data_IF_178071440631
#
_entry.id   IF_178071440631
#
_cell.length_a   1.000
_cell.length_b   1.000
_cell.length_c   1.000
_cell.angle_alpha   90.00
_cell.angle_beta   90.00
_cell.angle_gamma   90.00
#
_symmetry.space_group_name_H-M   'P 1'
#
loop_
_entity.id
_entity.type
_entity.pdbx_description
1 polymer ?
#
# COMPACT_ATOMS: atom_id res chain seq x y z
N UNK A 1 -13.93 12.82 -17.98
CA UNK A 1 -12.84 12.30 -16.36
C UNK A 1 -12.50 11.14 -17.15
N UNK A 2 -11.36 11.28 -17.43
CA UNK A 2 -10.68 9.63 -17.45
C UNK A 2 -10.47 9.00 -16.86
N UNK A 3 -11.10 8.19 -15.98
CA UNK A 3 -10.86 7.00 -15.26
C UNK A 3 -9.63 6.75 -15.13
N UNK A 4 -8.70 6.55 -14.89
CA UNK A 4 -7.31 6.39 -14.64
C UNK A 4 -7.43 5.09 -14.31
N UNK A 5 -7.58 4.24 -15.81
CA UNK A 5 -7.84 2.58 -15.65
C UNK A 5 -7.05 1.60 -15.58
N UNK A 6 -5.77 2.33 -15.79
CA UNK A 6 -3.97 1.88 -15.31
C UNK A 6 -3.97 1.73 -13.97
N UNK A 7 -4.80 1.94 -12.87
CA UNK A 7 -4.14 1.96 -11.46
C UNK A 7 -5.42 1.01 -10.77
N UNK A 8 -6.62 0.66 -11.74
CA UNK A 8 -7.92 0.83 -10.70
C UNK A 8 -7.73 -0.65 -10.64
N UNK A 9 -7.05 -1.54 -10.90
CA UNK A 9 -6.69 -3.24 -11.23
C UNK A 9 -6.18 -3.41 -9.59
N UNK A 10 -5.38 -2.54 -9.03
CA UNK A 10 -4.68 -2.77 -7.48
C UNK A 10 -5.53 -2.98 -6.60
N UNK A 11 -6.99 -2.74 -6.80
CA UNK A 11 -8.19 -2.30 -5.48
C UNK A 11 -8.80 -3.67 -5.95
N UNK A 12 -9.14 -4.60 -7.19
CA UNK A 12 -9.26 -5.56 -7.34
C UNK A 12 -9.14 -6.70 -6.69
N UNK A 13 -7.78 -6.80 -7.26
CA UNK A 13 -7.02 -7.64 -7.41
C UNK A 13 -7.41 -8.90 -5.74
N UNK A 14 -6.66 -10.23 -5.75
CA UNK A 14 -6.75 -10.55 -4.62
C UNK A 14 -5.47 -10.51 -3.73
N UNK A 15 -5.23 -10.47 -2.29
CA UNK A 15 -4.68 -10.90 -1.21
C UNK A 15 -4.00 -11.83 -1.41
N UNK A 16 -2.61 -11.98 -2.19
CA UNK A 16 -1.67 -12.86 -2.41
C UNK A 16 -0.24 -13.08 -1.41
N UNK A 17 -0.08 -11.66 -0.53
CA UNK A 17 0.81 -11.48 0.71
C UNK A 17 -0.15 -12.25 1.88
N UNK A 18 0.48 -11.83 3.28
CA UNK A 18 0.29 -11.87 4.59
C UNK A 18 -1.30 -10.62 4.64
N UNK A 19 -2.25 -10.94 5.29
CA UNK A 19 -3.10 -9.78 5.25
C UNK A 19 -2.62 -8.63 6.12
N UNK A 20 -3.14 -7.65 5.53
CA UNK A 20 -2.93 -6.64 6.16
C UNK A 20 -3.97 -6.29 8.25
N UNK A 21 -4.85 -7.29 7.87
CA UNK A 21 -5.52 -6.98 9.49
C UNK A 21 -4.73 -8.59 9.20
N UNK A 22 -4.69 -9.13 11.15
CA UNK A 22 -4.64 -10.34 11.47
C UNK A 22 -5.54 -10.76 11.66
N UNK A 23 -6.43 -10.33 11.57
CA UNK A 23 -8.17 -10.51 12.53
C UNK A 23 -8.63 -11.87 11.55
N UNK A 24 -9.01 -13.03 12.20
CA UNK A 24 -9.77 -14.39 12.04
C UNK A 24 -10.74 -13.94 10.35
N UNK A 25 -10.00 -15.14 9.49
CA UNK A 25 -10.82 -14.90 8.27
C UNK A 25 -12.03 -15.31 8.04
N UNK A 26 -12.98 -14.23 7.63
CA UNK A 26 -14.23 -15.05 8.06
C UNK A 26 -14.71 -16.51 7.37
N UNK A 27 -15.00 -17.07 8.37
CA UNK A 27 -15.37 -18.73 7.89
C UNK A 27 -16.46 -19.12 6.84
N UNK A 28 -17.25 -18.57 6.19
CA UNK A 28 -18.04 -18.79 4.98
C UNK A 28 -17.20 -18.20 3.66
N UNK A 29 -16.58 -17.03 3.21
CA UNK A 29 -15.82 -16.82 2.05
C UNK A 29 -14.33 -16.70 1.76
N UNK A 30 -13.56 -17.27 3.21
CA UNK A 30 -12.39 -17.63 3.42
C UNK A 30 -11.70 -16.53 3.24
N UNK A 31 -11.90 -15.53 3.36
CA UNK A 31 -11.17 -13.83 3.18
C UNK A 31 -10.85 -13.21 4.58
N UNK A 32 -9.81 -11.93 4.04
CA UNK A 32 -9.46 -11.69 5.69
C UNK A 32 -10.89 -10.04 5.70
N UNK A 33 -11.80 -9.92 7.11
CA UNK A 33 -12.82 -9.34 6.97
C UNK A 33 -12.67 -7.67 6.96
N UNK A 34 -11.25 -7.53 6.78
CA UNK A 34 -10.98 -6.03 6.63
C UNK A 34 -9.60 -6.18 5.75
N UNK A 35 -9.81 -5.19 4.45
CA UNK A 35 -8.68 -5.22 3.62
C UNK A 35 -8.12 -3.63 3.79
N UNK A 36 -7.62 -3.39 2.69
CA UNK A 36 -6.31 -2.00 2.48
C UNK A 36 -7.67 -1.14 1.59
N UNK A 37 -8.39 -0.06 2.03
CA UNK A 37 -9.18 0.56 0.89
C UNK A 37 -8.54 1.84 0.65
N UNK A 38 -9.84 2.34 -0.43
CA UNK A 38 -8.84 3.54 -0.78
C UNK A 38 -8.93 4.86 0.66
N UNK A 39 -10.05 4.96 1.55
CA UNK A 39 -10.47 5.57 2.42
C UNK A 39 -9.76 4.95 3.63
N UNK A 40 -8.85 3.91 4.15
CA UNK A 40 -8.06 3.57 4.77
C UNK A 40 -6.74 4.30 4.17
N UNK A 41 -5.93 3.80 3.19
CA UNK A 41 -5.04 4.80 2.88
C UNK A 41 -5.08 6.17 3.01
N UNK A 42 -6.15 6.93 2.31
CA UNK A 42 -6.48 8.61 2.51
C UNK A 42 -6.32 8.69 4.06
N UNK A 43 -6.88 7.79 4.80
CA UNK A 43 -6.65 8.35 6.41
C UNK A 43 -5.10 8.53 6.99
N UNK A 44 -4.17 7.24 6.57
CA UNK A 44 -2.57 7.26 6.64
C UNK A 44 -1.92 8.25 5.94
N UNK A 45 -2.49 8.54 4.79
CA UNK A 45 -2.04 10.05 4.18
C UNK A 45 -1.60 10.84 5.09
N UNK A 46 -3.09 11.38 5.30
CA UNK A 46 -3.23 12.92 6.34
C UNK A 46 -2.65 12.62 7.96
N UNK A 47 -2.65 11.21 8.68
CA UNK A 47 -2.36 10.94 9.51
C UNK A 47 -0.81 10.75 9.29
N UNK A 48 -0.02 10.40 8.56
CA UNK A 48 1.43 10.96 7.97
C UNK A 48 1.95 12.27 7.85
N UNK A 49 1.21 12.59 7.04
CA UNK A 49 2.13 13.90 6.43
C UNK A 49 1.27 15.61 6.36
N UNK A 50 0.31 15.09 7.59
CA UNK A 50 -0.56 16.33 7.72
C UNK A 50 -1.47 16.69 6.48
N UNK A 51 -1.34 16.37 5.18
CA UNK A 51 -2.86 16.50 4.18
C UNK A 51 -2.83 15.63 3.38
N UNK A 52 -3.37 15.75 2.29
CA UNK A 52 -3.29 15.04 0.96
C UNK A 52 -2.82 15.92 0.02
N UNK A 53 -1.64 15.88 -0.18
CA UNK A 53 -0.60 16.07 -1.38
C UNK A 53 -1.15 15.55 -2.44
N UNK A 54 -0.71 16.67 -3.63
CA UNK A 54 -1.36 16.18 -5.45
C UNK A 54 -0.16 14.91 -5.88
N UNK A 55 0.92 15.29 -5.15
CA UNK A 55 2.25 14.13 -5.34
C UNK A 55 3.03 13.97 -4.22
N UNK A 56 3.42 12.50 -4.67
CA UNK A 56 4.00 11.77 -3.35
C UNK A 56 5.64 10.87 -3.84
N UNK A 57 6.52 11.46 -3.11
CA UNK A 57 7.70 10.92 -3.41
C UNK A 57 8.11 9.69 -2.54
N UNK A 58 9.10 8.90 -2.95
CA UNK A 58 8.97 7.44 -2.60
C UNK A 58 8.80 7.21 -0.44
N UNK A 59 9.65 8.83 -0.27
CA UNK A 59 9.66 8.49 1.19
C UNK A 59 8.10 8.84 1.75
N UNK A 60 7.14 9.56 0.93
CA UNK A 60 5.87 9.89 1.37
C UNK A 60 5.62 8.36 1.53
N UNK A 61 5.69 7.52 0.44
CA UNK A 61 5.10 6.51 0.31
C UNK A 61 5.58 5.72 1.63
N UNK A 62 6.57 5.83 2.04
CA UNK A 62 7.28 4.86 3.21
C UNK A 62 6.69 5.48 4.40
N UNK A 63 6.62 6.70 4.69
CA UNK A 63 6.06 7.00 5.88
C UNK A 63 4.62 6.53 6.11
N UNK A 64 3.90 6.76 5.19
CA UNK A 64 2.01 6.08 4.84
C UNK A 64 2.29 4.30 4.97
N UNK A 65 3.35 3.77 4.68
CA UNK A 65 3.02 2.39 4.96
C UNK A 65 3.84 1.89 5.89
N UNK A 66 4.72 2.68 6.95
CA UNK A 66 4.79 2.90 8.32
C UNK A 66 3.37 2.99 9.28
N UNK A 67 2.79 4.37 8.84
CA UNK A 67 1.49 4.49 9.89
C UNK A 67 0.32 3.48 9.19
N UNK A 68 0.53 3.02 7.62
CA UNK A 68 -0.60 1.37 7.73
C UNK A 68 -0.55 0.41 8.68
N UNK A 69 0.78 0.50 7.91
CA UNK A 69 1.00 -1.09 8.67
C UNK A 69 1.41 -1.49 10.35
N UNK A 70 1.61 0.14 10.56
CA UNK A 70 2.17 0.01 12.27
C UNK A 70 3.22 -0.36 12.20
N UNK A 71 4.41 -0.51 11.31
CA UNK A 71 5.82 -1.02 11.54
C UNK A 71 6.54 0.16 12.43
N UNK A 72 7.48 -0.24 12.95
CA UNK A 72 8.62 0.41 13.50
C UNK A 72 9.06 1.36 12.51
N UNK A 73 9.94 0.35 11.68
CA UNK A 73 11.03 1.28 10.53
C UNK A 73 10.64 0.50 8.99
N UNK A 74 11.34 1.14 8.32
CA UNK A 74 11.15 0.43 7.37
C UNK A 74 12.70 -0.63 6.67
N UNK A 75 12.35 -1.49 7.10
CA UNK A 75 13.64 -2.41 6.46
C UNK A 75 14.02 -2.99 5.23
N UNK A 76 15.39 -3.07 4.96
CA UNK A 76 15.64 -3.28 3.47
C UNK A 76 14.58 -4.31 2.69
N UNK A 77 13.92 -5.19 3.06
CA UNK A 77 13.23 -6.50 2.75
C UNK A 77 11.64 -5.34 2.36
N UNK A 78 10.98 -4.71 3.64
CA UNK A 78 10.50 -3.65 3.17
C UNK A 78 10.15 -2.63 2.24
N UNK A 79 11.38 -2.20 2.12
CA UNK A 79 11.83 -1.08 1.23
C UNK A 79 11.78 -2.10 -0.45
N UNK A 80 12.39 -3.15 -0.03
CA UNK A 80 12.49 -3.80 -1.85
C UNK A 80 11.02 -3.97 -1.89
N UNK A 81 10.00 -4.69 -1.11
CA UNK A 81 9.07 -4.73 -1.37
C UNK A 81 8.06 -3.90 -1.60
N UNK A 82 7.86 -2.61 -1.22
CA UNK A 82 7.56 -1.28 -1.94
C UNK A 82 8.20 -1.12 -3.31
N UNK A 83 9.29 -1.06 -3.57
CA UNK A 83 10.59 -1.16 -4.75
C UNK A 83 9.76 -1.62 -5.52
N UNK A 84 9.10 -2.76 -5.35
CA UNK A 84 8.38 -3.97 -6.41
C UNK A 84 7.22 -3.50 -6.93
N UNK A 85 6.59 -2.79 -5.97
CA UNK A 85 4.94 -2.30 -6.05
C UNK A 85 5.26 -1.12 -6.41
N UNK A 86 6.07 -0.32 -6.34
CA UNK A 86 6.21 1.11 -6.89
C UNK A 86 5.96 0.35 -9.20
N UNK A 87 7.31 0.04 -9.15
CA UNK A 87 7.21 -0.47 -10.00
C UNK A 87 6.14 -0.90 -11.07
N UNK A 88 5.25 -2.35 -10.08
CA UNK A 88 4.25 -3.06 -10.69
C UNK A 88 3.10 -2.05 -11.27
N UNK A 89 3.18 -1.00 -10.44
CA UNK A 89 1.64 0.27 -10.48
C UNK A 89 1.97 1.07 -12.25
N UNK A 90 3.53 1.53 -11.47
CA UNK A 90 3.72 2.98 -12.25
C UNK A 90 4.84 2.40 -13.65
N UNK A 91 5.55 1.23 -14.04
CA UNK A 91 6.27 0.77 -14.86
C UNK A 91 7.96 0.74 -14.41
N UNK A 92 8.06 1.88 -13.99
CA UNK A 92 9.36 2.17 -13.36
C UNK A 92 9.32 3.58 -11.58
N UNK A 93 10.54 3.41 -11.48
CA UNK A 93 10.73 4.64 -10.22
C UNK A 93 11.28 5.72 -10.65
N UNK A 94 10.75 6.49 -10.12
CA UNK A 94 10.70 8.19 -10.19
C UNK A 94 10.84 8.54 -8.84
N UNK A 95 11.43 9.92 -8.93
CA UNK A 95 11.58 10.81 -7.67
C UNK A 95 9.99 11.45 -6.73
N UNK A 96 9.06 11.24 -7.92
CA UNK A 96 7.63 11.47 -7.69
C UNK A 96 6.56 11.00 -7.96
N UNK A 97 5.28 10.42 -7.81
CA UNK A 97 4.23 10.51 -8.28
C UNK A 97 2.92 11.03 -8.43
N UNK A 98 1.80 10.88 -9.03
CA UNK A 98 0.28 11.30 -8.63
C UNK A 98 -0.06 10.82 -7.27
N UNK A 99 -0.77 11.52 -6.54
CA UNK A 99 -1.40 10.62 -5.65
C UNK A 99 -1.72 9.41 -5.58
N UNK A 100 -2.51 9.70 -6.70
CA UNK A 100 -3.48 8.55 -7.01
C UNK A 100 -2.49 6.94 -7.43
N UNK A 101 -1.35 7.36 -8.10
CA UNK A 101 -0.22 6.15 -8.36
C UNK A 101 0.28 5.73 -7.04
N UNK A 102 0.54 6.90 -6.28
CA UNK A 102 1.03 6.42 -4.65
C UNK A 102 0.02 5.60 -3.97
N UNK A 103 -0.98 5.58 -3.95
CA UNK A 103 -2.08 4.93 -3.33
C UNK A 103 -2.28 3.74 -4.13
N UNK A 104 -2.44 3.94 -5.18
CA UNK A 104 -2.09 2.40 -5.69
C UNK A 104 -1.13 1.29 -5.53
N UNK A 105 0.19 2.06 -5.34
CA UNK A 105 1.33 1.12 -5.15
C UNK A 105 1.38 1.17 -3.33
N UNK A 106 1.13 1.66 -2.54
CA UNK A 106 0.70 1.21 -1.12
C UNK A 106 -0.28 -0.08 -1.07
N UNK A 107 -1.36 0.66 -2.11
CA UNK A 107 -2.18 -0.72 -1.85
C UNK A 107 -2.05 -2.29 -2.65
N UNK A 108 -1.09 -1.93 -4.02
CA UNK A 108 -0.39 -3.06 -4.02
C UNK A 108 0.49 -3.83 -3.31
N UNK A 109 1.17 -3.22 -2.12
CA UNK A 109 2.42 -3.71 -1.47
C UNK A 109 1.73 -4.28 -0.53
N UNK A 110 0.73 -3.69 -0.09
CA UNK A 110 -0.37 -4.54 0.87
C UNK A 110 -1.33 -5.38 0.97
N UNK A 111 -1.52 -6.08 -0.34
CA UNK A 111 -2.17 -6.90 -1.37
C UNK A 111 -1.15 -8.04 -1.52
N UNK A 112 0.70 -7.85 -1.24
CA UNK A 112 1.46 -9.11 -2.24
C UNK A 112 2.67 -9.16 -1.17
N UNK A 113 2.88 -7.84 -0.09
CA UNK A 113 3.49 -7.95 1.08
C UNK A 113 3.83 -9.76 1.76
N UNK A 114 4.88 -10.10 1.84
CA UNK A 114 5.06 -11.55 2.29
C UNK A 114 5.05 -11.82 3.82
N UNK A 115 5.14 -10.75 4.54
CA UNK A 115 5.74 -10.43 5.84
C UNK A 115 7.27 -10.79 6.29
N UNK A 116 8.11 -10.51 5.58
CA UNK A 116 9.42 -10.57 5.19
C UNK A 116 9.76 -9.24 6.70
N UNK A 117 10.41 -10.53 8.01
CA UNK A 117 10.87 -10.18 9.21
C UNK A 117 10.63 -8.71 9.29
N UNK A 118 9.19 -7.85 9.20
CA UNK A 118 8.98 -6.74 10.26
C UNK A 118 9.23 -6.76 11.85
N UNK A 119 9.74 -7.78 12.16
CA UNK A 119 9.86 -7.88 13.57
C UNK A 119 11.26 -8.34 14.24
N UNK A 120 11.02 -7.00 14.56
CA UNK A 120 12.62 -6.24 15.15
C UNK A 120 12.24 -5.63 17.04
#
# INVERSE_FOLDING_TARGET
MTKNSLIDWVWTMDELGIGWCQCEKDPISGKAPHTVNKPLVTKSIVNALGDIPEVMSNQDISLVVLDLWKFRDITPPIAEALMRSVKAVNGEMHPQYPTATAMAAIKHFSNTFAGEEARG
#
